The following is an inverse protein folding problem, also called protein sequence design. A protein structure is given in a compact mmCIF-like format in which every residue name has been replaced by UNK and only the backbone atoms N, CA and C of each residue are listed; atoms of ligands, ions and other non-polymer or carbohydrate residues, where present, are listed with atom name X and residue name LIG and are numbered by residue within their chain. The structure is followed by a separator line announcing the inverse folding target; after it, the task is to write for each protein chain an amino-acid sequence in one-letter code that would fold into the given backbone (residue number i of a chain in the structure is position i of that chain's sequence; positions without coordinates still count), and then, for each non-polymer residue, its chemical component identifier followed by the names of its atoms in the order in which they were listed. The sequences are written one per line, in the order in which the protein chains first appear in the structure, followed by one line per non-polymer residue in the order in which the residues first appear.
data_IF_386225461965
#
_entry.id   IF_386225461965
#
_cell.length_a   1.000
_cell.length_b   1.000
_cell.length_c   1.000
_cell.angle_alpha   90.00
_cell.angle_beta   90.00
_cell.angle_gamma   90.00
#
_symmetry.space_group_name_H-M   'P 1'
#
loop_
_entity.id
_entity.type
_entity.pdbx_description
1 polymer ?
2 non-polymer ?
3 non-polymer ?
4 non-polymer ?
5 water ?
#
# COMPACT_ATOMS: atom_id res chain seq x y z
N UNK A 20 23.36 -11.38 10.56
CA UNK A 20 24.38 -10.80 11.45
C UNK A 20 25.72 -10.58 10.71
N UNK A 21 25.62 -9.94 9.52
CA UNK A 21 26.71 -9.56 8.64
C UNK A 21 26.61 -8.03 8.43
N UNK A 22 27.32 -7.52 7.41
CA UNK A 22 27.27 -6.10 7.08
C UNK A 22 27.25 -5.89 5.57
N UNK A 23 26.74 -4.74 5.14
CA UNK A 23 26.71 -4.40 3.72
C UNK A 23 27.16 -2.96 3.48
N UNK A 24 27.66 -2.71 2.27
CA UNK A 24 28.16 -1.38 1.92
C UNK A 24 27.30 -0.76 0.82
N UNK A 25 26.90 0.49 1.01
CA UNK A 25 26.00 1.15 0.08
C UNK A 25 26.52 2.56 -0.13
N UNK A 26 27.00 2.86 -1.35
CA UNK A 26 27.57 4.15 -1.74
C UNK A 26 28.65 4.61 -0.73
N UNK A 27 29.60 3.70 -0.48
CA UNK A 27 30.70 3.90 0.45
C UNK A 27 30.35 3.98 1.94
N UNK A 28 29.13 3.55 2.34
CA UNK A 28 28.70 3.60 3.74
C UNK A 28 28.39 2.20 4.29
N UNK A 29 29.03 1.83 5.41
CA UNK A 29 28.86 0.51 6.03
C UNK A 29 27.66 0.48 6.98
N UNK A 30 26.78 -0.53 6.78
CA UNK A 30 25.56 -0.78 7.54
C UNK A 30 25.61 -2.19 8.13
N UNK A 31 25.51 -2.29 9.45
CA UNK A 31 25.49 -3.58 10.10
C UNK A 31 24.03 -4.05 10.16
N UNK A 32 23.79 -5.34 9.86
CA UNK A 32 22.44 -5.90 9.87
C UNK A 32 21.94 -6.12 11.29
N UNK A 33 20.83 -5.49 11.64
CA UNK A 33 20.20 -5.67 12.93
C UNK A 33 19.31 -6.92 12.85
N UNK A 34 18.47 -7.02 11.79
CA UNK A 34 17.56 -8.16 11.56
C UNK A 34 16.92 -8.14 10.15
N UNK A 35 16.39 -9.28 9.71
CA UNK A 35 15.71 -9.38 8.42
C UNK A 35 14.23 -9.28 8.66
N UNK A 36 13.61 -8.32 7.98
CA UNK A 36 12.19 -8.03 8.00
C UNK A 36 11.49 -8.95 6.99
N UNK A 37 11.80 -8.74 5.72
CA UNK A 37 11.15 -9.43 4.62
C UNK A 37 12.04 -10.23 3.71
N UNK A 38 11.41 -11.17 3.02
CA UNK A 38 12.01 -12.09 2.05
C UNK A 38 10.96 -12.29 0.98
N UNK A 39 11.33 -11.90 -0.24
CA UNK A 39 10.49 -12.05 -1.42
C UNK A 39 11.07 -13.13 -2.31
N UNK A 40 10.96 -12.93 -3.61
CA UNK A 40 11.54 -13.86 -4.58
C UNK A 40 13.02 -13.76 -4.67
N UNK A 41 13.50 -12.67 -5.29
CA UNK A 41 14.94 -12.37 -5.46
C UNK A 41 15.35 -11.28 -4.48
N UNK A 42 14.42 -10.78 -3.65
CA UNK A 42 14.66 -9.70 -2.71
C UNK A 42 14.62 -10.07 -1.19
N UNK A 43 15.22 -9.19 -0.35
CA UNK A 43 15.33 -9.28 1.11
C UNK A 43 15.31 -7.86 1.72
N UNK A 44 14.58 -7.68 2.80
CA UNK A 44 14.53 -6.38 3.47
C UNK A 44 15.16 -6.56 4.87
N UNK A 45 16.08 -5.64 5.22
CA UNK A 45 16.77 -5.70 6.50
C UNK A 45 16.60 -4.42 7.30
N UNK A 46 16.58 -4.56 8.64
CA UNK A 46 16.68 -3.45 9.58
C UNK A 46 18.18 -3.39 9.79
N UNK A 47 18.79 -2.23 9.47
CA UNK A 47 20.25 -2.07 9.50
C UNK A 47 20.62 -0.88 10.37
N UNK A 48 21.92 -0.70 10.65
CA UNK A 48 22.41 0.42 11.43
C UNK A 48 23.68 0.97 10.80
N UNK A 49 23.78 2.30 10.71
CA UNK A 49 24.95 2.95 10.13
C UNK A 49 26.09 3.04 11.16
N UNK A 50 27.19 3.75 10.82
CA UNK A 50 28.37 3.92 11.69
C UNK A 50 28.04 4.63 13.00
N UNK A 51 27.01 5.51 12.99
CA UNK A 51 26.51 6.30 14.12
C UNK A 51 25.30 5.62 14.84
N UNK A 52 25.11 4.31 14.57
CA UNK A 52 24.08 3.42 15.12
C UNK A 52 22.65 3.94 14.90
N UNK A 53 22.39 4.51 13.70
CA UNK A 53 21.08 5.03 13.25
C UNK A 53 20.40 3.97 12.40
N UNK A 54 19.09 3.79 12.61
CA UNK A 54 18.34 2.75 11.92
C UNK A 54 17.83 3.19 10.55
N UNK A 55 17.89 2.24 9.62
CA UNK A 55 17.46 2.35 8.24
C UNK A 55 16.93 0.99 7.85
N UNK A 56 16.23 0.91 6.72
CA UNK A 56 15.82 -0.38 6.21
C UNK A 56 16.46 -0.51 4.85
N UNK A 57 17.14 -1.65 4.60
CA UNK A 57 17.75 -1.87 3.31
C UNK A 57 17.00 -2.94 2.53
N UNK A 58 16.54 -2.58 1.32
CA UNK A 58 15.99 -3.55 0.39
C UNK A 58 17.13 -4.03 -0.53
N UNK A 59 17.34 -5.33 -0.53
CA UNK A 59 18.35 -5.96 -1.34
C UNK A 59 17.66 -6.77 -2.42
N UNK A 60 18.01 -6.53 -3.68
CA UNK A 60 17.47 -7.25 -4.86
C UNK A 60 18.60 -7.91 -5.58
N UNK A 61 18.53 -9.24 -5.72
CA UNK A 61 19.51 -10.06 -6.43
C UNK A 61 19.06 -10.09 -7.88
N UNK A 62 19.89 -9.58 -8.79
CA UNK A 62 19.54 -9.46 -10.22
C UNK A 62 20.05 -10.60 -11.07
N UNK A 63 20.92 -11.45 -10.52
CA UNK A 63 21.58 -12.59 -11.16
C UNK A 63 20.71 -13.34 -12.21
N UNK A 64 19.39 -13.50 -11.96
CA UNK A 64 18.50 -14.19 -12.88
C UNK A 64 17.25 -13.37 -13.32
N UNK A 65 17.25 -12.03 -13.10
CA UNK A 65 16.14 -11.16 -13.52
C UNK A 65 16.22 -10.87 -15.01
N UNK A 66 15.05 -10.91 -15.69
CA UNK A 66 14.88 -10.65 -17.12
C UNK A 66 14.77 -9.15 -17.40
N UNK A 67 14.84 -8.74 -18.68
CA UNK A 67 14.77 -7.33 -19.11
C UNK A 67 13.52 -6.62 -18.60
N UNK A 68 12.34 -7.28 -18.69
CA UNK A 68 11.07 -6.74 -18.22
C UNK A 68 11.12 -6.54 -16.71
N UNK A 69 11.72 -7.50 -15.95
CA UNK A 69 11.89 -7.44 -14.48
C UNK A 69 12.84 -6.31 -14.08
N UNK A 70 14.02 -6.17 -14.75
CA UNK A 70 14.96 -5.09 -14.46
C UNK A 70 14.33 -3.73 -14.72
N UNK A 71 13.51 -3.62 -15.78
CA UNK A 71 12.85 -2.37 -16.13
C UNK A 71 11.78 -2.01 -15.11
N UNK A 72 11.10 -3.02 -14.51
CA UNK A 72 10.11 -2.85 -13.45
C UNK A 72 10.80 -2.29 -12.20
N UNK A 73 11.99 -2.81 -11.90
CA UNK A 73 12.80 -2.38 -10.77
C UNK A 73 13.38 -0.97 -10.97
N UNK A 74 13.79 -0.64 -12.20
CA UNK A 74 14.33 0.69 -12.56
C UNK A 74 13.22 1.76 -12.54
N UNK A 75 12.04 1.40 -13.00
CA UNK A 75 10.91 2.31 -13.01
C UNK A 75 10.47 2.69 -11.59
N UNK A 76 10.43 1.69 -10.72
CA UNK A 76 10.03 1.92 -9.34
C UNK A 76 11.00 2.83 -8.60
N UNK A 77 12.30 2.60 -8.80
CA UNK A 77 13.33 3.41 -8.15
C UNK A 77 13.29 4.87 -8.61
N UNK A 78 13.10 5.06 -9.91
CA UNK A 78 12.92 6.40 -10.51
C UNK A 78 11.68 7.12 -9.94
N UNK A 79 10.52 6.42 -9.87
CA UNK A 79 9.28 6.99 -9.33
C UNK A 79 9.39 7.26 -7.85
N UNK A 80 9.88 6.28 -7.07
CA UNK A 80 10.11 6.42 -5.63
C UNK A 80 11.06 7.59 -5.37
N UNK A 81 12.14 7.72 -6.13
CA UNK A 81 13.09 8.83 -6.02
C UNK A 81 12.46 10.20 -6.37
N UNK A 82 11.65 10.28 -7.45
CA UNK A 82 11.01 11.54 -7.82
C UNK A 82 9.93 11.94 -6.79
N UNK A 83 9.04 10.99 -6.44
CA UNK A 83 7.90 11.22 -5.55
C UNK A 83 8.27 11.57 -4.09
N UNK A 84 9.55 11.39 -3.69
CA UNK A 84 10.09 11.72 -2.35
C UNK A 84 9.66 13.15 -1.98
N UNK A 85 9.99 14.10 -2.91
CA UNK A 85 9.80 15.52 -2.88
C UNK A 85 8.34 15.99 -2.85
N UNK A 86 7.41 15.18 -3.37
CA UNK A 86 6.00 15.53 -3.49
C UNK A 86 5.14 15.20 -2.27
N UNK A 87 5.53 14.21 -1.46
CA UNK A 87 4.77 13.86 -0.26
C UNK A 87 5.64 13.18 0.78
N UNK A 88 5.32 13.40 2.04
CA UNK A 88 6.02 12.75 3.15
C UNK A 88 5.20 11.53 3.61
N UNK A 89 4.20 11.14 2.77
CA UNK A 89 3.33 9.98 2.98
C UNK A 89 3.82 8.87 2.04
N UNK A 90 5.00 9.09 1.45
CA UNK A 90 5.68 8.13 0.59
C UNK A 90 7.01 7.81 1.28
N UNK A 91 7.28 6.52 1.48
CA UNK A 91 8.52 6.04 2.10
C UNK A 91 9.75 6.82 1.60
N UNK A 92 10.65 7.23 2.52
CA UNK A 92 11.87 7.95 2.20
C UNK A 92 12.92 6.97 1.64
N UNK A 93 13.62 7.39 0.60
CA UNK A 93 14.70 6.67 -0.04
C UNK A 93 15.90 7.59 0.04
N UNK A 94 16.79 7.29 0.97
CA UNK A 94 18.03 8.04 1.14
C UNK A 94 19.07 7.85 0.05
N UNK A 95 19.28 6.60 -0.35
CA UNK A 95 20.30 6.26 -1.32
C UNK A 95 20.03 4.91 -1.95
N UNK A 96 20.63 4.67 -3.11
CA UNK A 96 20.57 3.35 -3.73
C UNK A 96 21.84 3.02 -4.51
N UNK A 97 22.12 1.72 -4.62
CA UNK A 97 23.22 1.22 -5.42
C UNK A 97 22.61 0.28 -6.43
N UNK A 98 22.86 0.55 -7.68
CA UNK A 98 22.34 -0.35 -8.70
C UNK A 98 23.48 -0.80 -9.63
N UNK A 99 23.71 -2.12 -9.67
CA UNK A 99 24.67 -2.73 -10.58
C UNK A 99 23.91 -3.72 -11.51
N UNK A 100 24.64 -4.55 -12.25
CA UNK A 100 24.07 -5.59 -13.10
C UNK A 100 23.75 -6.83 -12.25
N UNK A 101 24.33 -6.88 -11.04
CA UNK A 101 24.20 -8.01 -10.13
C UNK A 101 23.21 -7.78 -8.97
N UNK A 102 23.08 -6.53 -8.49
CA UNK A 102 22.21 -6.21 -7.35
C UNK A 102 21.61 -4.81 -7.31
N UNK A 103 20.70 -4.63 -6.37
CA UNK A 103 20.11 -3.37 -5.97
C UNK A 103 20.21 -3.35 -4.44
N UNK A 104 20.58 -2.20 -3.89
CA UNK A 104 20.60 -1.90 -2.46
C UNK A 104 19.82 -0.60 -2.31
N UNK A 105 18.70 -0.62 -1.63
CA UNK A 105 17.94 0.63 -1.42
C UNK A 105 17.94 0.99 0.06
N UNK A 106 18.60 2.12 0.42
CA UNK A 106 18.65 2.66 1.77
C UNK A 106 17.41 3.53 1.98
N UNK A 107 16.53 3.08 2.89
CA UNK A 107 15.24 3.70 3.15
C UNK A 107 14.98 3.95 4.61
N UNK A 108 13.88 4.65 4.91
CA UNK A 108 13.54 4.87 6.29
C UNK A 108 12.92 3.59 6.88
N UNK A 109 13.08 3.40 8.21
CA UNK A 109 12.56 2.30 9.00
C UNK A 109 11.25 2.69 9.71
N UNK A 110 10.25 1.83 9.60
CA UNK A 110 8.96 1.93 10.27
C UNK A 110 8.84 0.84 11.31
N UNK A 111 7.95 1.02 12.29
CA UNK A 111 7.81 0.05 13.40
C UNK A 111 7.04 -1.22 13.00
N UNK A 112 6.00 -1.08 12.16
CA UNK A 112 5.11 -2.17 11.73
C UNK A 112 4.41 -1.77 10.42
N UNK A 113 3.97 -2.78 9.63
CA UNK A 113 3.19 -2.56 8.41
C UNK A 113 1.72 -2.53 8.85
N UNK A 114 0.82 -1.95 8.05
CA UNK A 114 -0.61 -1.85 8.41
C UNK A 114 -1.32 -3.20 8.53
N UNK A 115 -0.90 -4.24 7.75
CA UNK A 115 -1.52 -5.57 7.81
C UNK A 115 -1.30 -6.23 9.15
N UNK A 116 -0.02 -6.27 9.62
CA UNK A 116 0.36 -6.83 10.92
C UNK A 116 -0.32 -6.04 12.04
N UNK A 117 -0.34 -4.70 11.92
CA UNK A 117 -0.98 -3.80 12.88
C UNK A 117 -2.50 -4.03 13.00
N UNK A 118 -3.20 -4.25 11.86
CA UNK A 118 -4.65 -4.51 11.85
C UNK A 118 -4.98 -5.88 12.41
N UNK A 119 -4.19 -6.91 12.06
CA UNK A 119 -4.38 -8.27 12.54
C UNK A 119 -4.22 -8.32 14.07
N UNK A 120 -3.21 -7.59 14.61
CA UNK A 120 -2.91 -7.49 16.05
C UNK A 120 -3.93 -6.64 16.83
N UNK A 121 -4.30 -5.44 16.30
CA UNK A 121 -5.26 -4.54 16.94
C UNK A 121 -6.67 -5.13 17.04
N UNK A 122 -7.18 -5.26 18.29
CA UNK A 122 -8.52 -5.74 18.56
C UNK A 122 -9.46 -4.57 18.23
N UNK A 123 -9.43 -3.50 19.04
CA UNK A 123 -10.22 -2.28 18.78
C UNK A 123 -9.42 -1.30 17.93
N UNK A 124 -10.12 -0.42 17.23
CA UNK A 124 -9.56 0.63 16.39
C UNK A 124 -10.26 1.96 16.66
N UNK A 125 -9.49 2.94 17.15
CA UNK A 125 -9.96 4.28 17.52
C UNK A 125 -10.41 5.10 16.28
N UNK A 126 -11.60 5.74 16.32
CA UNK A 126 -12.04 6.55 15.16
C UNK A 126 -11.08 7.68 14.75
N UNK A 127 -10.38 8.32 15.72
CA UNK A 127 -9.42 9.40 15.47
C UNK A 127 -8.21 8.88 14.72
N UNK A 128 -7.78 7.66 15.07
CA UNK A 128 -6.64 6.99 14.48
C UNK A 128 -7.00 6.52 13.07
N UNK A 129 -8.19 5.90 12.90
CA UNK A 129 -8.69 5.41 11.62
C UNK A 129 -8.73 6.54 10.57
N UNK A 130 -9.36 7.67 10.96
CA UNK A 130 -9.50 8.88 10.15
C UNK A 130 -8.12 9.41 9.73
N UNK A 131 -7.17 9.52 10.68
CA UNK A 131 -5.79 9.97 10.41
C UNK A 131 -5.07 9.02 9.45
N UNK A 132 -5.31 7.70 9.56
CA UNK A 132 -4.72 6.71 8.66
C UNK A 132 -5.31 6.78 7.26
N UNK A 133 -6.64 7.04 7.14
CA UNK A 133 -7.38 7.25 5.88
C UNK A 133 -6.77 8.43 5.11
N UNK A 134 -6.63 9.58 5.81
CA UNK A 134 -6.04 10.80 5.27
C UNK A 134 -4.65 10.53 4.72
N UNK A 135 -3.78 9.89 5.49
CA UNK A 135 -2.41 9.48 5.13
C UNK A 135 -2.38 8.69 3.82
N UNK A 136 -3.26 7.67 3.70
CA UNK A 136 -3.43 6.82 2.50
C UNK A 136 -3.91 7.61 1.30
N UNK A 137 -4.94 8.51 1.47
CA UNK A 137 -5.51 9.32 0.38
C UNK A 137 -4.45 10.22 -0.22
N UNK A 138 -3.64 10.89 0.63
CA UNK A 138 -2.53 11.74 0.21
C UNK A 138 -1.47 10.98 -0.59
N UNK A 139 -1.07 9.77 -0.13
CA UNK A 139 -0.04 8.95 -0.80
C UNK A 139 -0.53 8.48 -2.17
N UNK A 140 -1.73 7.87 -2.20
CA UNK A 140 -2.37 7.40 -3.43
C UNK A 140 -2.62 8.58 -4.38
N UNK A 141 -3.13 9.71 -3.89
CA UNK A 141 -3.35 10.93 -4.68
C UNK A 141 -2.07 11.39 -5.38
N UNK A 142 -0.91 11.38 -4.66
CA UNK A 142 0.41 11.77 -5.17
C UNK A 142 0.82 10.88 -6.33
N UNK A 143 0.69 9.54 -6.19
CA UNK A 143 1.05 8.59 -7.26
C UNK A 143 0.13 8.81 -8.46
N UNK A 144 -1.15 9.09 -8.24
CA UNK A 144 -2.12 9.36 -9.30
C UNK A 144 -1.78 10.60 -10.07
N UNK A 145 -1.30 11.64 -9.39
CA UNK A 145 -0.92 12.90 -10.05
C UNK A 145 0.26 12.70 -10.99
N UNK A 146 0.99 11.59 -10.83
CA UNK A 146 2.15 11.27 -11.65
C UNK A 146 1.88 10.13 -12.62
N UNK A 147 0.60 9.86 -12.85
CA UNK A 147 0.15 8.84 -13.78
C UNK A 147 0.31 7.42 -13.31
N UNK A 148 0.52 7.21 -12.00
CA UNK A 148 0.64 5.85 -11.47
C UNK A 148 -0.70 5.44 -10.90
N UNK A 149 -1.13 4.21 -11.21
CA UNK A 149 -2.22 3.57 -10.51
C UNK A 149 -1.64 2.28 -9.92
N UNK A 150 -1.68 2.15 -8.60
CA UNK A 150 -1.02 1.00 -7.98
C UNK A 150 -1.65 -0.33 -8.38
N UNK A 151 -2.97 -0.39 -8.32
CA UNK A 151 -3.73 -1.49 -8.88
C UNK A 151 -3.78 -2.74 -7.99
N UNK A 152 -3.01 -2.74 -6.91
CA UNK A 152 -2.98 -3.88 -6.00
C UNK A 152 -2.92 -3.50 -4.52
N UNK A 153 -3.57 -2.41 -4.16
CA UNK A 153 -3.46 -1.92 -2.80
C UNK A 153 -4.01 -2.86 -1.74
N UNK A 154 -3.27 -2.98 -0.64
CA UNK A 154 -3.66 -3.79 0.51
C UNK A 154 -2.91 -3.20 1.70
N UNK A 155 -3.32 -3.51 2.92
CA UNK A 155 -2.61 -2.91 4.07
C UNK A 155 -1.09 -3.11 4.04
N UNK A 156 -0.62 -4.28 3.52
CA UNK A 156 0.80 -4.64 3.38
C UNK A 156 1.68 -3.57 2.71
N UNK A 157 1.10 -2.71 1.84
CA UNK A 157 1.76 -1.63 1.08
C UNK A 157 1.96 -0.36 1.89
N UNK A 158 1.50 -0.35 3.13
CA UNK A 158 1.59 0.80 4.03
C UNK A 158 2.34 0.42 5.29
N UNK A 159 3.30 1.26 5.65
CA UNK A 159 4.13 1.09 6.83
C UNK A 159 3.85 2.25 7.80
N UNK A 160 3.79 1.97 9.11
CA UNK A 160 3.58 3.01 10.12
C UNK A 160 4.99 3.48 10.53
N UNK A 161 5.29 4.77 10.32
CA UNK A 161 6.58 5.39 10.63
C UNK A 161 6.28 6.61 11.47
N UNK A 162 6.46 6.50 12.80
CA UNK A 162 6.25 7.59 13.75
C UNK A 162 4.78 8.11 13.69
N UNK A 163 3.85 7.17 13.94
CA UNK A 163 2.40 7.38 13.93
C UNK A 163 1.78 7.75 12.58
N UNK A 164 2.60 7.79 11.53
CA UNK A 164 2.15 8.18 10.20
C UNK A 164 2.26 7.02 9.25
N UNK A 165 1.19 6.77 8.48
CA UNK A 165 1.21 5.71 7.46
C UNK A 165 1.95 6.22 6.20
N UNK A 166 2.85 5.39 5.66
CA UNK A 166 3.59 5.71 4.44
C UNK A 166 3.44 4.64 3.36
N UNK A 167 3.29 5.06 2.10
CA UNK A 167 3.18 4.08 1.01
C UNK A 167 4.59 3.60 0.67
N UNK A 168 4.82 2.27 0.68
CA UNK A 168 6.17 1.72 0.45
C UNK A 168 6.39 1.17 -0.98
N UNK A 169 5.29 0.88 -1.69
CA UNK A 169 5.26 0.20 -2.98
C UNK A 169 4.36 0.94 -3.97
N UNK A 170 4.67 0.89 -5.29
CA UNK A 170 3.87 1.56 -6.32
C UNK A 170 3.14 0.59 -7.30
N UNK A 171 3.19 -0.71 -7.02
CA UNK A 171 2.61 -1.75 -7.86
C UNK A 171 3.43 -2.02 -9.13
N UNK A 172 4.48 -1.22 -9.40
CA UNK A 172 5.31 -1.28 -10.60
C UNK A 172 6.19 -2.54 -10.64
N UNK A 173 7.02 -2.76 -9.60
CA UNK A 173 7.92 -3.91 -9.50
C UNK A 173 7.14 -5.19 -9.21
N UNK A 174 7.55 -6.29 -9.90
CA UNK A 174 6.98 -7.63 -9.81
C UNK A 174 8.11 -8.65 -9.61
N UNK A 189 1.20 -13.97 1.41
CA UNK A 189 0.35 -14.56 0.38
C UNK A 189 -0.58 -13.53 -0.27
N UNK A 190 -0.85 -13.73 -1.56
CA UNK A 190 -1.73 -12.88 -2.36
C UNK A 190 -3.17 -12.95 -1.92
N UNK A 192 -7.03 -11.88 -2.81
CA UNK A 192 -7.99 -11.42 -3.83
C UNK A 192 -9.12 -10.58 -3.19
N UNK A 193 -9.02 -10.36 -1.86
CA UNK A 193 -9.98 -9.63 -1.03
C UNK A 193 -10.11 -8.12 -1.32
N UNK A 194 -9.11 -7.50 -1.98
CA UNK A 194 -9.05 -6.05 -2.27
C UNK A 194 -9.12 -5.70 -3.79
N UNK A 195 -9.29 -6.73 -4.63
CA UNK A 195 -9.35 -6.60 -6.08
C UNK A 195 -10.61 -5.83 -6.56
N UNK A 196 -10.43 -4.80 -7.44
CA UNK A 196 -11.61 -4.06 -7.95
C UNK A 196 -12.47 -4.90 -8.90
N UNK A 197 -13.79 -4.61 -9.07
CA UNK A 197 -14.62 -5.42 -9.97
C UNK A 197 -14.20 -5.31 -11.43
N UNK A 198 -13.73 -4.12 -11.84
CA UNK A 198 -13.27 -3.86 -13.21
C UNK A 198 -11.94 -4.59 -13.55
N UNK A 199 -11.14 -4.95 -12.52
CA UNK A 199 -9.87 -5.67 -12.71
C UNK A 199 -10.16 -7.13 -13.04
N UNK A 200 -11.21 -7.72 -12.40
CA UNK A 200 -11.67 -9.08 -12.65
C UNK A 200 -12.27 -9.13 -14.06
N UNK A 201 -13.12 -8.13 -14.42
CA UNK A 201 -13.78 -8.01 -15.73
C UNK A 201 -12.77 -7.90 -16.89
N UNK A 202 -11.59 -7.27 -16.65
CA UNK A 202 -10.52 -7.08 -17.63
C UNK A 202 -9.80 -8.40 -17.98
N UNK A 203 -10.50 -9.29 -18.72
CA UNK A 203 -9.98 -10.59 -19.16
C UNK A 203 -10.10 -10.74 -20.68
N UNK A 204 -11.32 -10.46 -21.24
CA UNK A 204 -11.68 -10.57 -22.66
C UNK A 204 -10.67 -9.93 -23.63
N UNK A 216 -9.03 -0.65 -15.64
CA UNK A 216 -8.06 -0.20 -14.62
C UNK A 216 -7.77 1.30 -14.78
N UNK A 217 -8.26 2.06 -13.81
CA UNK A 217 -8.14 3.51 -13.73
C UNK A 217 -7.84 3.92 -12.30
N UNK A 218 -7.59 5.25 -12.02
CA UNK A 218 -7.48 5.68 -10.61
C UNK A 218 -8.62 5.16 -9.73
N UNK A 219 -9.83 4.96 -10.30
CA UNK A 219 -11.01 4.42 -9.58
C UNK A 219 -10.79 3.04 -8.98
N UNK A 220 -9.88 2.24 -9.58
CA UNK A 220 -9.51 0.91 -9.11
C UNK A 220 -8.89 0.99 -7.73
N UNK A 221 -8.02 2.02 -7.52
CA UNK A 221 -7.36 2.28 -6.24
C UNK A 221 -8.33 2.74 -5.18
N UNK A 222 -9.42 3.44 -5.58
CA UNK A 222 -10.49 3.89 -4.68
C UNK A 222 -11.18 2.65 -4.07
N UNK A 223 -11.47 1.63 -4.91
CA UNK A 223 -12.10 0.39 -4.46
C UNK A 223 -11.25 -0.33 -3.42
N UNK A 224 -9.93 -0.43 -3.68
CA UNK A 224 -8.98 -1.10 -2.78
C UNK A 224 -8.82 -0.33 -1.48
N UNK A 225 -8.70 1.03 -1.54
CA UNK A 225 -8.61 1.88 -0.34
C UNK A 225 -9.88 1.74 0.52
N UNK A 226 -11.03 1.66 -0.15
CA UNK A 226 -12.34 1.47 0.49
C UNK A 226 -12.45 0.17 1.25
N UNK A 227 -11.80 -0.90 0.76
CA UNK A 227 -11.76 -2.23 1.39
C UNK A 227 -10.93 -2.15 2.68
N UNK A 228 -9.79 -1.40 2.65
CA UNK A 228 -8.89 -1.18 3.81
C UNK A 228 -9.68 -0.46 4.89
N UNK A 229 -10.42 0.59 4.53
CA UNK A 229 -11.23 1.38 5.44
C UNK A 229 -12.44 0.59 5.96
N UNK A 230 -13.04 -0.30 5.13
CA UNK A 230 -14.15 -1.19 5.51
C UNK A 230 -13.67 -2.17 6.60
N UNK A 231 -12.41 -2.65 6.45
CA UNK A 231 -11.71 -3.55 7.38
C UNK A 231 -11.46 -2.78 8.68
N UNK A 232 -10.92 -1.55 8.59
CA UNK A 232 -10.68 -0.68 9.75
C UNK A 232 -11.97 -0.27 10.48
N UNK A 233 -13.15 -0.41 9.83
CA UNK A 233 -14.46 -0.02 10.36
C UNK A 233 -15.25 -1.19 10.98
N UNK A 234 -15.46 -2.25 10.17
CA UNK A 234 -16.25 -3.40 10.54
C UNK A 234 -15.43 -4.61 11.02
N UNK A 235 -14.11 -4.48 11.07
CA UNK A 235 -13.20 -5.55 11.51
C UNK A 235 -12.94 -6.63 10.49
N UNK A 236 -13.50 -6.51 9.27
CA UNK A 236 -13.33 -7.49 8.19
C UNK A 236 -13.42 -6.83 6.81
N UNK A 237 -12.90 -7.50 5.78
CA UNK A 237 -12.95 -7.06 4.37
C UNK A 237 -14.38 -7.35 3.82
N UNK A 238 -14.91 -6.58 2.82
CA UNK A 238 -16.27 -6.85 2.32
C UNK A 238 -16.57 -8.29 1.89
N UNK A 239 -15.65 -8.96 1.18
CA UNK A 239 -15.87 -10.33 0.69
C UNK A 239 -15.00 -11.39 1.38
N UNK A 240 -14.71 -11.18 2.68
CA UNK A 240 -13.90 -12.09 3.50
C UNK A 240 -14.75 -13.28 3.97
N UNK A 241 -16.09 -13.09 3.98
CA UNK A 241 -17.09 -14.10 4.36
C UNK A 241 -16.99 -15.31 3.41
N UNK A 242 -16.78 -15.06 2.10
CA UNK A 242 -16.64 -16.08 1.06
C UNK A 242 -15.26 -16.78 1.17
N UNK A 243 -15.24 -17.90 1.91
CA UNK A 243 -14.07 -18.75 2.20
C UNK A 243 -13.39 -19.26 0.93
N UNK A 244 -14.20 -19.63 -0.09
CA UNK A 244 -13.71 -20.11 -1.39
C UNK A 244 -13.32 -18.93 -2.27
N UNK A 245 -12.17 -19.04 -2.96
CA UNK A 245 -11.64 -17.99 -3.83
C UNK A 245 -12.39 -17.86 -5.16
N UNK A 246 -12.83 -18.99 -5.77
CA UNK A 246 -13.55 -18.99 -7.05
C UNK A 246 -14.85 -18.19 -6.99
N UNK A 247 -15.64 -18.42 -5.92
CA UNK A 247 -16.93 -17.73 -5.70
C UNK A 247 -16.74 -16.29 -5.22
N UNK A 248 -15.62 -16.01 -4.51
CA UNK A 248 -15.23 -14.69 -4.00
C UNK A 248 -15.13 -13.70 -5.16
N UNK A 249 -14.57 -14.16 -6.32
CA UNK A 249 -14.43 -13.41 -7.57
C UNK A 249 -15.78 -13.09 -8.22
N UNK A 250 -16.70 -14.07 -8.24
CA UNK A 250 -18.05 -13.95 -8.78
C UNK A 250 -18.84 -12.88 -8.00
N UNK A 251 -18.66 -12.87 -6.66
CA UNK A 251 -19.29 -11.94 -5.72
C UNK A 251 -18.93 -10.46 -5.97
N UNK A 252 -17.64 -10.17 -6.23
CA UNK A 252 -17.13 -8.82 -6.51
C UNK A 252 -17.73 -8.28 -7.82
N UNK A 253 -17.96 -9.16 -8.82
CA UNK A 253 -18.54 -8.81 -10.12
C UNK A 253 -20.08 -8.73 -10.10
N UNK A 254 -20.74 -9.56 -9.24
CA UNK A 254 -22.21 -9.65 -9.11
C UNK A 254 -22.87 -8.36 -8.58
N UNK A 255 -23.66 -7.63 -9.43
CA UNK A 255 -24.30 -6.39 -8.95
C UNK A 255 -25.38 -6.60 -7.89
N UNK A 256 -26.05 -7.77 -7.95
CA UNK A 256 -27.11 -8.15 -7.01
C UNK A 256 -26.54 -8.71 -5.68
N UNK A 257 -25.21 -8.75 -5.53
CA UNK A 257 -24.58 -9.18 -4.29
C UNK A 257 -24.44 -7.93 -3.42
N UNK A 258 -25.37 -7.76 -2.48
CA UNK A 258 -25.40 -6.60 -1.57
C UNK A 258 -24.29 -6.64 -0.52
N UNK A 259 -23.45 -5.58 -0.48
CA UNK A 259 -22.40 -5.42 0.54
C UNK A 259 -23.08 -4.79 1.75
N UNK A 260 -22.89 -5.39 2.93
CA UNK A 260 -23.48 -4.92 4.18
C UNK A 260 -22.75 -3.72 4.76
N UNK A 261 -23.50 -2.67 5.13
CA UNK A 261 -22.96 -1.48 5.78
C UNK A 261 -23.72 -1.22 7.11
N UNK A 262 -23.49 -2.04 8.17
CA UNK A 262 -24.17 -1.81 9.46
C UNK A 262 -24.00 -0.38 9.98
N UNK A 263 -25.09 0.21 10.51
CA UNK A 263 -25.12 1.58 11.02
C UNK A 263 -24.06 1.85 12.10
N UNK A 264 -23.36 2.98 11.94
CA UNK A 264 -22.24 3.43 12.78
C UNK A 264 -22.57 4.80 13.38
N UNK A 265 -22.03 5.13 14.60
CA UNK A 265 -22.18 6.51 15.11
C UNK A 265 -21.50 7.58 14.22
N UNK A 266 -20.70 7.13 13.23
CA UNK A 266 -20.01 7.94 12.23
C UNK A 266 -20.72 7.71 10.89
N UNK A 267 -21.72 8.55 10.60
CA UNK A 267 -22.50 8.45 9.36
C UNK A 267 -21.67 8.90 8.14
N UNK A 268 -20.71 9.85 8.33
CA UNK A 268 -19.80 10.34 7.30
C UNK A 268 -18.91 9.23 6.81
N UNK A 269 -18.43 8.36 7.72
CA UNK A 269 -17.61 7.19 7.43
C UNK A 269 -18.41 6.15 6.61
N UNK A 270 -19.69 5.98 6.95
CA UNK A 270 -20.66 5.10 6.30
C UNK A 270 -20.86 5.50 4.82
N UNK A 271 -20.94 6.82 4.52
CA UNK A 271 -21.07 7.29 3.14
C UNK A 271 -19.77 7.07 2.37
N UNK A 272 -18.59 7.31 2.99
CA UNK A 272 -17.28 7.11 2.35
C UNK A 272 -17.24 5.68 1.81
N UNK A 273 -17.55 4.69 2.67
CA UNK A 273 -17.55 3.27 2.34
C UNK A 273 -18.54 2.90 1.26
N UNK A 274 -19.75 3.46 1.32
CA UNK A 274 -20.79 3.20 0.30
C UNK A 274 -20.39 3.74 -1.09
N UNK A 275 -19.65 4.89 -1.12
CA UNK A 275 -19.14 5.60 -2.30
C UNK A 275 -17.92 4.94 -2.94
N UNK A 276 -17.01 4.42 -2.10
CA UNK A 276 -15.80 3.70 -2.54
C UNK A 276 -16.16 2.34 -3.09
N UNK A 277 -17.17 1.68 -2.49
CA UNK A 277 -17.50 0.31 -2.84
C UNK A 277 -18.63 0.18 -3.86
N UNK A 278 -18.69 1.14 -4.81
CA UNK A 278 -19.62 1.12 -5.92
C UNK A 278 -18.95 0.31 -7.04
N UNK A 279 -19.61 -0.77 -7.49
CA UNK A 279 -19.09 -1.66 -8.52
C UNK A 279 -18.80 -0.98 -9.87
N UNK A 280 -19.58 0.06 -10.24
CA UNK A 280 -19.38 0.81 -11.47
C UNK A 280 -18.30 1.86 -11.21
N UNK A 281 -17.15 1.80 -11.93
CA UNK A 281 -16.07 2.80 -11.69
C UNK A 281 -16.52 4.21 -12.02
N UNK A 282 -17.47 4.34 -12.96
CA UNK A 282 -18.05 5.61 -13.39
C UNK A 282 -18.86 6.24 -12.26
N UNK A 283 -19.54 5.41 -11.43
CA UNK A 283 -20.36 5.86 -10.30
C UNK A 283 -19.59 5.91 -8.97
N UNK A 284 -18.39 5.31 -8.94
CA UNK A 284 -17.50 5.27 -7.77
C UNK A 284 -16.91 6.67 -7.50
N UNK A 285 -16.72 7.02 -6.21
CA UNK A 285 -16.15 8.32 -5.80
C UNK A 285 -14.65 8.41 -6.24
N UNK A 286 -14.13 9.62 -6.47
CA UNK A 286 -12.75 9.80 -6.87
C UNK A 286 -11.90 10.28 -5.68
N UNK A 287 -10.55 10.18 -5.77
CA UNK A 287 -9.69 10.65 -4.67
C UNK A 287 -9.86 12.19 -4.46
N UNK A 288 -9.85 13.10 -5.50
CA UNK A 288 -10.08 14.54 -5.23
C UNK A 288 -11.41 14.82 -4.53
N UNK A 289 -12.43 13.97 -4.79
CA UNK A 289 -13.76 14.02 -4.20
C UNK A 289 -13.69 13.52 -2.76
N UNK A 290 -12.88 12.47 -2.50
CA UNK A 290 -12.68 11.92 -1.15
C UNK A 290 -11.95 12.90 -0.21
N UNK A 291 -11.01 13.69 -0.76
CA UNK A 291 -10.31 14.71 0.03
C UNK A 291 -11.20 15.88 0.39
N UNK A 292 -12.32 16.07 -0.32
CA UNK A 292 -13.25 17.14 -0.01
C UNK A 292 -14.47 16.60 0.79
N UNK A 293 -14.50 15.27 1.10
CA UNK A 293 -15.58 14.59 1.81
C UNK A 293 -15.66 15.10 3.25
N UNK A 294 -16.86 15.24 3.87
CA UNK A 294 -16.91 15.71 5.28
C UNK A 294 -16.16 14.79 6.28
N UNK A 295 -16.10 13.48 6.01
CA UNK A 295 -15.36 12.56 6.87
C UNK A 295 -13.88 12.95 7.05
N UNK A 296 -13.26 13.52 6.03
CA UNK A 296 -11.87 13.94 6.06
C UNK A 296 -11.69 15.40 6.49
N UNK A 297 -12.69 16.25 6.20
CA UNK A 297 -12.63 17.71 6.44
C UNK A 297 -13.29 18.22 7.71
N UNK A 298 -14.36 17.56 8.17
CA UNK A 298 -15.13 17.96 9.36
C UNK A 298 -14.76 17.01 10.51
N UNK A 299 -14.24 17.60 11.62
CA UNK A 299 -13.80 16.83 12.80
C UNK A 299 -14.88 16.70 13.87
#
# INVERSE_FOLDING_TARGET
MHHHHHHSSGVDLGTENLYFQSMSVKGRIYSILKQIGSGGSSKVFQVLNEKKQIYAIKYVNLEEADNQTLDSYRNEIAYLNKLQQHSDKIIRLYDYEITDQYIYMVMECGNIDLNSWLKKKKSIDPWERKSYWKNMLEAVHTIHQHGIVHSDLKPANFLIVDGMLKLIDFGIANQMQPDTTSVVKDSQVGXVNYMPPEAIKDMSSSRENGKSKSKISPKSDVWSLGCILYYMTYGKTPFQQIINQISKLHAIIDPNHEIEFPDIPEKDLQDVLKCCLKRDPKQRISIPELLAHPYVQIQTHPVNQMAKGTTEE
#
